data_IF_395627624396
#
_entry.id   IF_395627624396
#
_cell.length_a   1.000
_cell.length_b   1.000
_cell.length_c   1.000
_cell.angle_alpha   90.00
_cell.angle_beta   90.00
_cell.angle_gamma   90.00
#
_symmetry.space_group_name_H-M   'P 1'
#
loop_
_entity.id
_entity.type
_entity.pdbx_description
1 polymer ?
#
# COMPACT_ATOMS: atom_id res chain seq x y z
N UNK A 1 -29.23 -11.80 -6.41
CA UNK A 1 -28.83 -10.12 -6.83
C UNK A 1 -29.27 -9.31 -5.89
N UNK A 2 -28.00 -9.13 -5.08
CA UNK A 2 -28.21 -8.49 -3.80
C UNK A 2 -27.55 -7.44 -3.72
N UNK A 3 -27.00 -6.07 -4.14
CA UNK A 3 -26.08 -5.50 -4.57
C UNK A 3 -25.75 -5.44 -3.39
N UNK A 4 -23.91 -5.17 -3.13
CA UNK A 4 -23.26 -4.33 -2.00
C UNK A 4 -23.63 -3.15 -1.59
N UNK A 5 -24.06 -3.34 -0.05
CA UNK A 5 -24.28 -2.14 0.69
C UNK A 5 -23.00 -1.58 0.87
N UNK A 6 -23.12 -0.47 0.22
CA UNK A 6 -21.73 0.55 0.60
C UNK A 6 -21.41 0.46 1.88
N UNK A 7 -20.33 -0.05 2.25
CA UNK A 7 -19.57 0.48 3.70
C UNK A 7 -18.97 1.65 3.72
N UNK A 8 -20.00 2.54 4.17
CA UNK A 8 -19.80 4.28 4.56
C UNK A 8 -18.64 3.82 5.23
N UNK A 9 -17.41 4.87 4.49
CA UNK A 9 -16.09 4.71 5.39
C UNK A 9 -16.11 5.73 6.12
N UNK A 10 -15.97 5.40 7.63
CA UNK A 10 -15.95 5.33 8.70
C UNK A 10 -14.40 6.50 8.99
N UNK A 11 -14.14 7.78 8.22
CA UNK A 11 -12.85 8.12 8.50
C UNK A 11 -12.76 8.90 10.74
N UNK A 12 -12.74 8.04 11.06
CA UNK A 12 -12.66 8.20 12.02
C UNK A 12 -10.99 8.28 12.56
N UNK A 13 -10.10 9.33 12.32
CA UNK A 13 -9.21 10.15 13.08
C UNK A 13 -8.55 11.31 11.81
N UNK A 14 -8.98 12.63 12.27
CA UNK A 14 -8.29 13.71 11.49
C UNK A 14 -7.24 14.19 12.13
N UNK A 15 -6.11 13.27 11.83
CA UNK A 15 -4.70 14.06 11.18
C UNK A 15 -3.96 13.57 9.66
N UNK A 16 -5.23 14.59 8.91
CA UNK A 16 -4.43 14.43 7.81
C UNK A 16 -3.31 15.58 7.33
N UNK A 17 -2.41 14.50 7.69
CA UNK A 17 -1.21 15.43 6.96
C UNK A 17 -1.10 15.38 5.47
N UNK A 18 -1.68 16.20 4.99
CA UNK A 18 -1.64 16.07 4.01
C UNK A 18 -0.73 16.02 2.94
N UNK A 19 0.34 15.85 3.05
CA UNK A 19 1.50 16.20 2.39
C UNK A 19 1.91 14.78 1.02
N UNK A 20 0.87 13.43 0.83
CA UNK A 20 1.26 12.85 -0.31
C UNK A 20 -0.12 11.72 -0.60
N UNK A 21 -0.73 11.93 -1.28
CA UNK A 21 -1.94 10.68 -1.73
C UNK A 21 -1.09 9.35 -1.77
N UNK A 22 -0.27 9.37 -2.18
CA UNK A 22 0.71 8.10 -2.59
C UNK A 22 1.22 7.60 -1.20
N UNK A 23 1.47 8.51 -0.22
CA UNK A 23 2.06 8.40 1.27
C UNK A 23 0.33 7.32 1.71
N UNK A 24 -0.47 8.17 1.88
CA UNK A 24 -1.86 8.09 2.39
C UNK A 24 -1.94 6.25 1.70
N UNK A 25 -2.14 6.15 0.82
CA UNK A 25 -2.80 5.12 -0.28
C UNK A 25 -1.77 3.67 0.23
N UNK A 26 -0.12 3.94 0.21
CA UNK A 26 0.62 3.50 0.97
C UNK A 26 0.52 2.40 2.36
N UNK A 27 0.28 3.72 3.56
CA UNK A 27 0.22 3.89 4.77
C UNK A 27 -1.58 2.79 4.82
N UNK A 28 -2.73 2.80 4.19
CA UNK A 28 -3.86 2.02 4.02
C UNK A 28 -3.56 0.84 3.99
N UNK A 29 -2.54 0.75 2.33
CA UNK A 29 -2.48 -0.74 1.83
C UNK A 29 -1.67 -1.57 3.15
N UNK A 30 -0.51 -1.06 3.69
CA UNK A 30 0.33 -1.41 4.90
C UNK A 30 -0.75 -2.09 5.48
N UNK A 31 -1.91 -0.98 6.14
CA UNK A 31 -2.72 -1.58 8.08
C UNK A 31 -3.40 -2.57 7.09
N UNK A 32 -4.28 -2.44 5.66
CA UNK A 32 -5.12 -3.24 5.45
C UNK A 32 -4.39 -4.89 5.14
N UNK A 33 -2.86 -5.05 4.81
CA UNK A 33 -2.30 -6.17 4.92
C UNK A 33 -2.01 -7.19 6.17
N UNK A 34 -1.49 -6.08 7.44
CA UNK A 34 -1.56 -6.23 8.34
C UNK A 34 -2.54 -6.81 9.11
N UNK A 35 -4.04 -6.44 8.83
CA UNK A 35 -4.97 -6.72 9.50
C UNK A 35 -5.70 -8.26 8.68
N UNK A 36 -5.63 -8.19 7.50
CA UNK A 36 -5.77 -9.96 6.97
C UNK A 36 -4.82 -10.28 7.39
N UNK A 37 -3.31 -10.54 7.82
CA UNK A 37 -2.38 -11.10 8.23
C UNK A 37 -2.73 -11.86 9.79
N UNK A 38 -2.90 -10.56 10.26
CA UNK A 38 -3.43 -11.24 11.73
C UNK A 38 -4.79 -12.08 11.46
N UNK A 39 -5.60 -11.44 10.68
CA UNK A 39 -7.09 -12.71 10.78
C UNK A 39 -6.70 -13.97 10.19
N UNK A 40 -5.25 -14.17 9.20
CA UNK A 40 -5.35 -15.07 8.59
C UNK A 40 -4.38 -16.06 9.37
N UNK A 41 -3.79 -15.61 10.15
CA UNK A 41 -2.48 -16.06 11.08
C UNK A 41 -3.70 -17.29 12.36
N UNK A 42 -4.65 -17.10 12.43
CA UNK A 42 -5.57 -17.39 13.03
C UNK A 42 -6.71 -18.26 12.51
N UNK A 43 -6.46 -18.85 11.12
CA UNK A 43 -7.35 -19.27 10.32
C UNK A 43 -6.72 -20.96 9.86
N UNK A 44 -6.94 -22.10 10.81
CA UNK A 44 -6.56 -23.02 10.20
C UNK A 44 -6.93 -23.58 8.70
N UNK A 45 -7.46 -22.94 8.45
CA UNK A 45 -7.67 -23.52 7.01
C UNK A 45 -7.30 -23.34 5.89
N UNK A 46 -6.33 -22.14 6.45
CA UNK A 46 -5.11 -21.43 5.28
C UNK A 46 -4.04 -22.07 5.26
N UNK A 47 -3.34 -22.66 4.23
CA UNK A 47 -1.99 -23.01 4.19
C UNK A 47 -0.66 -22.46 4.62
N UNK A 48 -0.05 -22.79 5.73
CA UNK A 48 1.43 -22.26 5.97
C UNK A 48 2.11 -20.87 4.78
N UNK A 49 1.91 -22.36 3.68
CA UNK A 49 3.04 -21.51 2.73
C UNK A 49 1.85 -20.15 2.12
N UNK A 50 0.86 -19.63 2.11
CA UNK A 50 0.06 -18.96 1.92
C UNK A 50 0.14 -17.75 2.72
N UNK A 51 0.51 -17.68 4.27
CA UNK A 51 0.38 -17.10 5.24
C UNK A 51 1.82 -16.38 5.03
N UNK A 52 2.57 -17.03 4.99
CA UNK A 52 4.16 -17.01 4.72
C UNK A 52 4.18 -16.01 3.31
N UNK A 53 3.78 -16.17 2.55
CA UNK A 53 3.72 -15.80 1.03
C UNK A 53 2.79 -14.01 1.55
N UNK A 54 1.83 -14.13 2.44
CA UNK A 54 0.94 -13.08 2.36
C UNK A 54 2.43 -11.83 3.54
N UNK A 55 2.66 -12.62 4.68
CA UNK A 55 3.69 -12.25 5.49
C UNK A 55 4.91 -11.35 4.86
N UNK A 56 5.45 -12.05 3.83
CA UNK A 56 6.72 -11.87 3.19
C UNK A 56 5.99 -10.37 1.61
N UNK A 57 5.33 -10.59 1.47
CA UNK A 57 4.81 -9.23 1.14
C UNK A 57 4.50 -8.20 1.72
N UNK A 58 3.62 -8.43 2.45
CA UNK A 58 3.68 -7.40 3.27
C UNK A 58 4.83 -6.44 4.25
N UNK A 59 6.29 -7.59 4.36
CA UNK A 59 7.24 -6.94 4.97
C UNK A 59 7.87 -6.65 3.44
N UNK A 60 8.24 -6.87 2.28
CA UNK A 60 8.61 -6.04 0.83
C UNK A 60 8.03 -5.14 1.07
N UNK A 61 6.59 -4.52 0.93
CA UNK A 61 6.21 -3.82 0.96
C UNK A 61 6.36 -2.27 1.93
N UNK A 62 6.57 -2.54 3.13
CA UNK A 62 6.77 -1.71 4.33
C UNK A 62 8.40 -1.39 4.27
N UNK A 63 9.24 -2.46 3.71
CA UNK A 63 10.69 -2.03 3.30
C UNK A 63 10.37 -1.12 2.28
N UNK A 64 10.42 -1.23 1.01
CA UNK A 64 9.84 -0.59 0.21
C UNK A 64 9.67 1.28 0.33
N UNK A 65 8.33 1.29 1.11
CA UNK A 65 8.13 2.20 1.49
C UNK A 65 8.36 3.11 2.63
N UNK A 66 9.28 2.64 3.80
CA UNK A 66 10.59 2.72 4.24
C UNK A 66 11.95 3.70 3.33
N UNK A 67 12.24 2.38 2.35
CA UNK A 67 13.43 3.24 1.56
C UNK A 67 12.98 4.18 0.74
N UNK A 68 12.06 4.30 0.55
CA UNK A 68 11.87 5.76 -0.16
C UNK A 68 11.03 6.68 0.38
N UNK A 69 11.22 6.73 1.72
CA UNK A 69 10.40 7.65 2.79
C UNK A 69 9.23 8.11 2.14
N UNK A 70 8.01 6.93 1.67
CA UNK A 70 6.81 7.17 0.83
C UNK A 70 5.55 7.79 2.18
N UNK A 71 6.10 7.62 3.25
CA UNK A 71 5.02 7.93 4.09
C UNK A 71 5.30 9.50 4.34
N UNK A 72 6.42 9.82 4.56
CA UNK A 72 7.01 10.84 4.69
C UNK A 72 6.30 12.34 3.54
N UNK A 73 6.54 11.38 2.23
CA UNK A 73 5.29 12.26 1.31
C UNK A 73 7.16 12.62 0.37
N UNK A 74 8.21 12.08 0.20
CA UNK A 74 9.19 12.66 -0.28
C UNK A 74 9.37 12.02 -1.65
N UNK A 75 8.88 10.90 -1.88
CA UNK A 75 8.31 10.03 -3.15
C UNK A 75 7.53 10.86 -4.54
N UNK A 76 6.82 11.94 -3.59
CA UNK A 76 5.97 13.25 -4.62
C UNK A 76 6.76 13.91 -5.29
N UNK A 77 8.38 14.12 -3.93
CA UNK A 77 9.08 15.33 -4.43
C UNK A 77 10.48 14.71 -5.00
N UNK A 78 10.87 13.84 -4.51
CA UNK A 78 11.46 12.73 -5.31
C UNK A 78 11.47 12.92 -7.11
N UNK A 79 9.76 12.79 -7.69
CA UNK A 79 9.16 12.36 -8.75
C UNK A 79 8.92 13.59 -9.55
N UNK A 80 9.15 15.04 -8.66
CA UNK A 80 8.51 16.17 -8.65
C UNK A 80 9.92 16.73 -9.89
N UNK A 81 10.90 16.36 -8.92
CA UNK A 81 12.23 16.83 -9.02
C UNK A 81 12.90 15.88 -9.99
N UNK A 82 13.03 14.44 -10.47
CA UNK A 82 14.14 13.93 -10.94
C UNK A 82 13.03 12.95 -12.57
N UNK A 83 13.94 13.90 -13.40
CA UNK A 83 13.06 13.41 -14.78
C UNK A 83 13.36 12.14 -15.08
N UNK A 84 14.65 11.44 -14.44
CA UNK A 84 14.87 9.84 -14.74
C UNK A 84 14.01 8.90 -13.90
N UNK A 85 13.42 9.21 -12.69
CA UNK A 85 12.18 8.94 -12.27
C UNK A 85 10.85 9.38 -13.12
N UNK A 86 10.64 10.28 -13.21
CA UNK A 86 9.56 9.99 -14.16
C UNK A 86 9.47 9.48 -15.61
N UNK A 87 10.48 9.21 -16.31
CA UNK A 87 10.87 8.63 -17.23
C UNK A 87 10.78 6.91 -17.35
N UNK A 88 11.19 6.33 -16.29
CA UNK A 88 11.03 5.22 -15.87
C UNK A 88 9.63 4.60 -15.48
N UNK A 89 8.70 5.70 -14.85
CA UNK A 89 7.57 5.38 -14.33
C UNK A 89 6.48 5.60 -15.74
N UNK A 90 6.97 6.37 -16.54
CA UNK A 90 6.25 6.20 -17.68
C UNK A 90 6.03 4.77 -18.91
N UNK A 91 7.71 5.01 -18.61
CA UNK A 91 8.02 3.17 -19.41
C UNK A 91 7.40 1.97 -18.61
N UNK A 92 7.53 2.33 -17.32
CA UNK A 92 6.41 1.05 -16.68
C UNK A 92 5.33 1.19 -17.06
N UNK A 93 4.93 2.47 -17.12
CA UNK A 93 3.28 2.60 -17.54
C UNK A 93 2.72 2.11 -18.62
N UNK A 94 3.65 2.11 -19.09
CA UNK A 94 3.51 2.02 -21.34
C UNK A 94 3.83 0.18 -21.00
N UNK A 95 4.45 -0.42 -20.36
CA UNK A 95 4.61 -1.67 -20.46
C UNK A 95 3.69 -2.62 -20.15
N UNK A 96 2.68 -2.12 -18.97
CA UNK A 96 1.19 -2.59 -18.38
C UNK A 96 0.31 -2.46 -19.59
N UNK A 97 0.85 -1.63 -20.50
CA UNK A 97 -0.43 -1.40 -21.47
C UNK A 97 -0.14 -2.25 -22.64
#
# INVERSE_FOLDING_TARGET
LGLLRGQEWDSGDPVRDTRSIVGVLCAETIRSFRSVLRSVEHCDDIPQDSQHCLKKACDVLTLWASGYSILEGDLDVALATSWVLQRSMLELLLSIG
#
